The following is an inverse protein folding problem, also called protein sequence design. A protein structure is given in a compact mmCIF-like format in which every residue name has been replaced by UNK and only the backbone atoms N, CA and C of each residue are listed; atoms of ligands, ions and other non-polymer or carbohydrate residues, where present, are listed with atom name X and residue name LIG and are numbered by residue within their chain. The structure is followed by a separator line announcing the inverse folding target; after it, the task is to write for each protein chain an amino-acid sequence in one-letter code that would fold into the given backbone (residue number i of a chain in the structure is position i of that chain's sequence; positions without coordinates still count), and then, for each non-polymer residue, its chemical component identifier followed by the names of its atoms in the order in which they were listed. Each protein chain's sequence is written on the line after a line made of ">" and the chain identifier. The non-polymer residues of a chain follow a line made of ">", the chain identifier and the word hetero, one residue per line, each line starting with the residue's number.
data_IF_944483705938
#
_entry.id   IF_944483705938
#
_cell.length_a   1.000
_cell.length_b   1.000
_cell.length_c   1.000
_cell.angle_alpha   90.00
_cell.angle_beta   90.00
_cell.angle_gamma   90.00
#
_symmetry.space_group_name_H-M   'P 1'
#
loop_
_entity.id
_entity.type
_entity.pdbx_description
1 polymer ?
#
# COMPACT_ATOMS: atom_id res chain seq x y z
N UNK A 1 -7.56 17.58 -69.73
CA UNK A 1 -6.77 16.63 -70.22
C UNK A 1 -6.13 16.42 -68.87
N UNK A 2 -6.58 15.74 -68.31
CA UNK A 2 -6.44 14.01 -67.88
C UNK A 2 -5.19 13.87 -67.11
N UNK A 3 -4.74 13.80 -66.18
CA UNK A 3 -3.67 12.60 -65.68
C UNK A 3 -2.95 12.88 -65.11
N UNK A 4 -2.10 12.66 -63.90
CA UNK A 4 -2.23 11.33 -62.89
C UNK A 4 -2.33 11.34 -61.68
N UNK A 5 -2.83 11.06 -60.73
CA UNK A 5 -2.68 11.00 -59.28
C UNK A 5 -1.12 9.57 -59.39
N UNK A 6 -0.49 10.05 -58.61
CA UNK A 6 0.39 8.95 -57.52
C UNK A 6 0.41 9.36 -56.15
N UNK A 7 -0.33 8.95 -55.53
CA UNK A 7 -0.63 9.00 -54.02
C UNK A 7 0.33 7.51 -53.47
N UNK A 8 1.91 7.37 -53.39
CA UNK A 8 2.57 6.94 -52.62
C UNK A 8 2.31 6.86 -51.32
N UNK A 9 1.24 5.96 -50.35
CA UNK A 9 1.32 5.91 -48.94
C UNK A 9 2.78 5.29 -48.33
N UNK A 10 2.80 6.37 -47.49
CA UNK A 10 4.30 5.52 -46.15
C UNK A 10 4.79 6.59 -45.03
N UNK A 11 3.94 7.66 -44.73
CA UNK A 11 4.86 8.53 -43.57
C UNK A 11 3.83 8.75 -42.86
N UNK A 12 3.13 7.39 -41.98
CA UNK A 12 2.49 7.43 -40.44
C UNK A 12 3.39 8.03 -39.93
N UNK A 13 3.21 9.58 -39.47
CA UNK A 13 4.01 10.00 -38.42
C UNK A 13 4.45 9.04 -36.98
N UNK A 14 5.35 8.40 -36.98
CA UNK A 14 5.92 8.50 -35.24
C UNK A 14 5.70 9.84 -34.82
N UNK A 15 4.38 9.75 -33.67
CA UNK A 15 4.39 10.86 -33.20
C UNK A 15 5.47 10.41 -31.97
N UNK A 16 6.99 11.39 -32.15
CA UNK A 16 7.65 11.20 -31.01
C UNK A 16 7.26 11.57 -29.45
N UNK A 17 7.01 10.33 -29.06
CA UNK A 17 7.17 10.72 -27.68
C UNK A 17 8.42 11.11 -26.94
N UNK A 18 8.95 12.66 -27.23
CA UNK A 18 10.07 13.03 -26.24
C UNK A 18 9.86 13.00 -24.55
N UNK A 19 10.77 12.02 -24.39
CA UNK A 19 11.21 11.85 -22.78
C UNK A 19 12.14 13.25 -23.03
N UNK A 20 12.25 13.62 -21.42
CA UNK A 20 12.46 15.26 -20.86
C UNK A 20 13.73 14.68 -19.66
N UNK A 21 14.84 14.83 -19.77
CA UNK A 21 15.61 14.42 -18.55
C UNK A 21 15.63 15.66 -17.43
N UNK A 22 14.84 16.04 -16.38
CA UNK A 22 14.99 16.92 -15.45
C UNK A 22 16.15 16.35 -14.49
N UNK A 23 17.37 17.40 -14.54
CA UNK A 23 18.06 17.00 -13.15
C UNK A 23 17.86 18.03 -12.18
N UNK A 24 17.62 16.99 -10.97
CA UNK A 24 17.59 17.31 -9.57
C UNK A 24 18.52 17.84 -9.07
N UNK A 25 19.20 18.89 -9.06
CA UNK A 25 20.45 19.41 -8.52
C UNK A 25 19.71 19.61 -6.94
N UNK A 26 20.01 19.09 -5.71
CA UNK A 26 19.98 19.82 -4.71
C UNK A 26 21.64 19.91 -3.85
N UNK A 27 21.89 20.92 -3.04
CA UNK A 27 23.07 20.97 -2.12
C UNK A 27 23.67 19.40 -1.92
N UNK A 28 24.67 18.96 -2.06
CA UNK A 28 25.31 17.80 -0.89
C UNK A 28 25.13 16.52 -1.42
N UNK A 29 24.49 16.12 -2.63
CA UNK A 29 24.64 14.77 -2.49
C UNK A 29 23.58 14.07 -3.86
N UNK A 30 24.77 13.57 -4.46
CA UNK A 30 24.44 13.48 -6.36
C UNK A 30 23.44 13.57 -6.91
N UNK A 31 23.72 13.80 -8.01
CA UNK A 31 22.30 14.11 -9.09
C UNK A 31 21.89 12.55 -9.68
N UNK A 32 20.69 12.62 -9.26
CA UNK A 32 20.03 11.51 -9.92
C UNK A 32 18.87 11.86 -11.41
N UNK A 33 19.06 11.37 -12.39
CA UNK A 33 18.14 11.27 -13.55
C UNK A 33 16.84 10.86 -13.09
N UNK A 34 15.55 11.96 -13.54
CA UNK A 34 14.30 11.45 -13.11
C UNK A 34 14.10 11.54 -14.58
N UNK A 35 13.36 10.40 -15.12
CA UNK A 35 12.59 10.75 -16.31
C UNK A 35 11.30 11.02 -16.52
N UNK A 36 11.07 12.56 -16.61
CA UNK A 36 9.67 12.92 -16.86
C UNK A 36 9.26 12.67 -18.23
N UNK A 37 8.22 12.57 -18.38
CA UNK A 37 7.61 12.40 -19.81
C UNK A 37 6.68 13.49 -20.03
N UNK A 38 6.47 14.12 -20.96
CA UNK A 38 6.00 15.39 -21.93
C UNK A 38 4.53 14.89 -21.67
N UNK A 39 4.22 13.50 -22.44
CA UNK A 39 2.96 13.07 -22.47
C UNK A 39 2.21 12.58 -21.55
N UNK A 40 0.95 12.92 -20.89
CA UNK A 40 0.49 12.00 -20.24
C UNK A 40 0.51 10.61 -20.14
N UNK A 41 0.83 9.96 -19.98
CA UNK A 41 0.94 8.14 -20.15
C UNK A 41 -0.17 7.85 -18.52
N UNK A 42 -1.17 7.70 -19.31
CA UNK A 42 -2.15 7.14 -18.23
C UNK A 42 -2.77 5.43 -18.66
N UNK A 43 -2.82 5.02 -16.93
CA UNK A 43 -2.71 3.29 -16.66
C UNK A 43 -3.88 3.06 -15.96
N UNK A 44 -4.22 1.84 -16.23
CA UNK A 44 -5.79 1.53 -15.81
C UNK A 44 -5.20 0.78 -14.51
N UNK A 45 -5.09 0.99 -13.33
CA UNK A 45 -4.81 0.73 -12.12
C UNK A 45 -5.77 -0.05 -11.27
N UNK A 46 -6.42 -0.93 -10.82
CA UNK A 46 -7.64 -1.54 -10.14
C UNK A 46 -9.04 -0.97 -10.69
N UNK A 47 -8.93 -0.57 -12.01
CA UNK A 47 -10.50 -0.12 -12.60
C UNK A 47 -9.83 1.63 -12.35
N UNK A 48 -9.01 2.27 -11.83
CA UNK A 48 -8.55 3.57 -11.76
C UNK A 48 -7.39 3.88 -12.74
N UNK A 49 -8.29 5.12 -13.40
CA UNK A 49 -7.40 5.76 -14.66
C UNK A 49 -6.38 6.81 -13.33
N UNK A 50 -4.78 5.63 -13.65
CA UNK A 50 -3.93 7.44 -12.93
C UNK A 50 -3.34 7.54 -14.30
N UNK A 51 -2.34 8.79 -14.00
CA UNK A 51 -1.64 9.56 -14.76
C UNK A 51 -0.21 9.38 -14.13
N UNK A 52 0.55 8.48 -15.13
CA UNK A 52 1.98 8.32 -14.77
C UNK A 52 3.31 9.95 -14.48
N UNK A 53 3.39 9.93 -13.31
CA UNK A 53 4.30 11.19 -12.86
C UNK A 53 5.45 11.04 -13.32
N UNK A 54 6.36 9.82 -13.20
CA UNK A 54 7.63 9.95 -12.99
C UNK A 54 7.84 8.36 -13.46
N UNK A 55 9.56 7.61 -13.99
CA UNK A 55 10.04 6.72 -13.84
C UNK A 55 11.56 6.70 -12.57
N UNK A 56 11.30 5.90 -12.03
CA UNK A 56 12.99 5.42 -11.54
C UNK A 56 13.37 4.20 -11.81
N UNK A 57 14.74 3.62 -11.95
CA UNK A 57 14.90 2.87 -12.12
C UNK A 57 15.77 2.18 -10.06
N UNK A 58 15.40 0.84 -10.00
CA UNK A 58 15.82 0.26 -8.77
C UNK A 58 16.61 -1.00 -8.96
N UNK A 59 17.59 -1.03 -7.88
CA UNK A 59 18.40 -2.14 -7.84
C UNK A 59 17.18 -3.31 -6.63
N UNK A 60 16.98 -4.31 -7.37
CA UNK A 60 16.47 -5.29 -7.04
C UNK A 60 17.16 -6.57 -5.99
N UNK A 61 16.88 -7.71 -4.98
CA UNK A 61 17.54 -8.48 -4.92
C UNK A 61 18.17 -9.30 -6.19
N UNK A 62 19.74 -9.96 -5.43
CA UNK A 62 20.17 -10.53 -6.67
C UNK A 62 20.95 -9.93 -8.02
N UNK A 63 21.09 -8.76 -7.58
CA UNK A 63 21.56 -7.59 -8.49
C UNK A 63 20.66 -7.41 -9.75
N UNK A 64 19.31 -7.82 -9.32
CA UNK A 64 18.63 -7.72 -10.86
C UNK A 64 18.55 -6.06 -10.85
N UNK A 65 17.46 -5.56 -12.40
CA UNK A 65 17.02 -4.18 -12.33
C UNK A 65 15.33 -3.97 -12.31
N UNK A 66 15.41 -3.35 -11.33
CA UNK A 66 13.68 -2.88 -11.94
C UNK A 66 13.13 -1.49 -11.71
N UNK A 67 11.99 -1.08 -11.96
CA UNK A 67 11.67 -0.31 -12.32
C UNK A 67 10.23 0.06 -10.99
N UNK A 68 10.41 1.61 -10.46
CA UNK A 68 8.79 2.38 -9.90
C UNK A 68 8.23 3.00 -10.81
N UNK A 69 7.52 2.43 -11.32
CA UNK A 69 6.36 3.45 -11.90
C UNK A 69 5.29 4.17 -10.74
N UNK A 70 5.57 6.11 -10.78
CA UNK A 70 5.35 6.53 -9.96
C UNK A 70 4.03 7.36 -10.83
N UNK A 71 2.70 7.58 -10.01
CA UNK A 71 2.12 8.47 -10.54
C UNK A 71 1.40 9.92 -9.74
N UNK A 72 0.95 10.74 -10.14
CA UNK A 72 0.67 11.87 -10.16
C UNK A 72 0.05 11.98 -8.53
N UNK A 73 -0.44 11.25 -8.29
CA UNK A 73 -1.22 11.14 -6.72
C UNK A 73 -0.08 10.35 -5.89
N UNK A 74 0.98 10.50 -6.23
CA UNK A 74 1.85 9.41 -5.44
C UNK A 74 2.11 7.76 -4.81
N UNK A 75 0.45 7.25 -5.28
CA UNK A 75 0.63 6.05 -5.43
C UNK A 75 1.91 5.12 -6.47
N UNK A 76 2.34 4.39 -6.66
CA UNK A 76 3.38 3.41 -7.02
C UNK A 76 3.21 2.36 -7.73
N UNK A 77 3.39 1.87 -8.55
CA UNK A 77 3.73 0.11 -8.80
C UNK A 77 5.33 -0.14 -9.09
N UNK A 78 5.73 -1.01 -8.39
CA UNK A 78 7.36 -1.68 -9.22
C UNK A 78 7.08 -3.03 -9.52
N UNK A 79 7.76 -2.90 -10.63
CA UNK A 79 8.09 -3.90 -11.81
C UNK A 79 9.40 -4.48 -11.65
N UNK A 80 9.93 -5.53 -11.78
CA UNK A 80 10.59 -6.44 -12.21
C UNK A 80 11.69 -6.20 -13.73
N UNK A 81 12.54 -6.93 -13.83
CA UNK A 81 13.18 -6.41 -15.19
C UNK A 81 12.43 -6.85 -16.26
N UNK A 82 11.83 -8.01 -15.78
CA UNK A 82 10.85 -8.67 -16.87
C UNK A 82 9.28 -7.73 -17.17
N UNK A 83 8.95 -6.09 -16.60
CA UNK A 83 8.10 -5.67 -16.19
C UNK A 83 7.17 -6.38 -15.42
N UNK A 84 6.70 -7.21 -15.14
CA UNK A 84 6.14 -7.80 -14.01
C UNK A 84 5.75 -7.03 -13.19
N UNK A 85 4.55 -6.56 -12.13
CA UNK A 85 4.36 -6.12 -11.07
C UNK A 85 4.50 -7.17 -9.95
N UNK A 86 5.33 -6.47 -9.00
CA UNK A 86 5.96 -7.15 -7.79
C UNK A 86 5.76 -6.51 -6.58
N UNK A 87 4.91 -5.05 -6.35
CA UNK A 87 4.03 -4.52 -5.70
C UNK A 87 3.80 -3.62 -6.48
N UNK A 88 2.21 -3.24 -5.49
CA UNK A 88 1.57 -2.23 -5.83
C UNK A 88 1.35 -1.18 -4.33
N UNK A 89 1.59 -0.31 -4.71
CA UNK A 89 1.26 0.69 -3.00
C UNK A 89 -0.28 2.05 -3.75
N UNK A 90 -1.12 1.28 -3.04
CA UNK A 90 -2.47 2.15 -4.09
C UNK A 90 -3.02 3.41 -3.05
N UNK A 91 -2.32 3.77 -1.75
CA UNK A 91 -2.11 5.20 -0.81
C UNK A 91 -1.60 5.67 -2.01
N UNK A 92 -2.57 7.11 -1.91
CA UNK A 92 -1.96 8.47 -1.92
C UNK A 92 -0.06 8.93 -1.18
N UNK A 93 0.64 9.93 -2.14
CA UNK A 93 2.01 10.04 -1.73
C UNK A 93 2.64 9.11 -0.79
N UNK A 94 2.84 7.65 -1.18
CA UNK A 94 3.02 6.70 -0.61
C UNK A 94 4.66 6.69 -0.64
N UNK A 95 4.55 6.58 -1.85
CA UNK A 95 6.06 6.66 -2.70
C UNK A 95 7.22 6.37 -2.20
N UNK A 96 7.54 7.68 -1.36
CA UNK A 96 8.62 8.24 -0.82
C UNK A 96 8.81 7.22 0.62
N UNK A 97 7.92 7.38 1.36
CA UNK A 97 8.31 6.03 2.13
C UNK A 97 8.32 4.70 1.79
N UNK A 98 7.91 4.13 0.74
CA UNK A 98 8.21 2.60 -0.22
C UNK A 98 9.52 2.95 -0.16
N UNK A 99 9.90 4.02 -1.45
CA UNK A 99 11.35 4.01 -2.07
C UNK A 99 12.36 4.26 -1.09
N UNK A 100 12.15 4.04 0.48
CA UNK A 100 13.22 3.85 1.16
C UNK A 100 13.31 2.24 1.76
N UNK A 101 12.85 1.67 0.84
CA UNK A 101 13.38 -0.08 0.71
C UNK A 101 14.19 -0.21 -0.43
N UNK A 102 14.89 0.81 -1.23
CA UNK A 102 15.21 0.19 -2.69
C UNK A 102 16.44 1.47 -2.44
N UNK A 103 17.13 0.82 -3.33
CA UNK A 103 18.49 1.38 -3.69
C UNK A 103 18.27 2.06 -5.03
N UNK A 104 18.14 3.26 -5.70
CA UNK A 104 18.13 4.03 -6.90
C UNK A 104 19.23 3.73 -7.83
N UNK A 105 19.11 3.22 -8.66
CA UNK A 105 19.82 3.44 -9.82
C UNK A 105 19.92 4.04 -11.07
N UNK A 106 21.29 4.76 -11.37
CA UNK A 106 21.10 5.60 -12.88
C UNK A 106 20.59 4.80 -13.97
N UNK A 107 19.51 5.41 -14.68
CA UNK A 107 19.62 4.43 -16.38
C UNK A 107 20.39 5.21 -16.84
N UNK A 108 20.67 4.28 -18.11
CA UNK A 108 21.11 4.87 -19.26
C UNK A 108 20.55 5.38 -20.33
N UNK A 109 20.39 6.31 -21.33
CA UNK A 109 19.98 7.01 -22.55
C UNK A 109 19.05 5.37 -22.85
N UNK A 110 20.05 4.52 -23.11
CA UNK A 110 19.25 3.30 -24.29
C UNK A 110 18.30 2.56 -23.13
N UNK A 111 18.20 2.28 -21.71
CA UNK A 111 17.32 2.01 -20.85
C UNK A 111 16.13 3.04 -20.63
N UNK A 112 16.69 4.00 -20.91
CA UNK A 112 15.56 5.73 -20.60
C UNK A 112 14.67 5.27 -22.26
N UNK A 113 15.36 5.24 -23.03
CA UNK A 113 14.56 4.76 -24.35
C UNK A 113 13.76 3.90 -24.77
N UNK A 114 14.35 2.70 -24.07
CA UNK A 114 13.51 1.21 -24.31
C UNK A 114 12.60 1.61 -23.28
N UNK A 115 12.35 1.92 -21.83
CA UNK A 115 11.12 1.85 -20.77
C UNK A 115 10.51 2.73 -21.48
N UNK A 116 10.78 3.95 -22.21
CA UNK A 116 9.86 4.77 -22.50
C UNK A 116 8.87 4.48 -23.65
N UNK A 117 9.77 3.62 -24.45
CA UNK A 117 8.99 2.93 -25.76
C UNK A 117 8.01 1.87 -24.89
N UNK A 118 8.21 1.27 -23.84
CA UNK A 118 7.36 0.21 -23.26
C UNK A 118 6.05 0.96 -22.98
N UNK A 119 6.51 1.64 -22.04
CA UNK A 119 5.34 2.49 -21.40
C UNK A 119 4.35 3.21 -22.32
N UNK A 120 4.81 3.73 -23.58
CA UNK A 120 3.54 4.45 -24.75
C UNK A 120 3.11 3.40 -25.36
N UNK A 121 2.91 1.70 -25.16
CA UNK A 121 2.51 0.45 -25.70
C UNK A 121 1.56 0.41 -25.42
N UNK A 122 0.70 0.47 -25.90
CA UNK A 122 -0.94 0.28 -25.53
C UNK A 122 -1.25 -1.32 -25.11
N UNK A 123 -0.61 -2.01 -25.76
CA UNK A 123 -0.89 -3.62 -25.47
C UNK A 123 -0.30 -3.81 -24.22
N UNK A 124 0.79 -3.43 -23.38
CA UNK A 124 1.38 -3.46 -22.13
C UNK A 124 0.91 -2.84 -21.30
N UNK A 125 0.20 -1.75 -21.43
CA UNK A 125 -0.58 -1.37 -19.98
C UNK A 125 -1.71 -2.42 -19.59
N UNK A 126 -1.98 -3.37 -20.12
CA UNK A 126 -2.94 -4.54 -20.11
C UNK A 126 -2.39 -5.31 -19.04
N UNK A 127 -1.20 -5.33 -18.70
CA UNK A 127 -0.74 -5.96 -17.64
C UNK A 127 -1.14 -5.67 -15.68
N UNK A 128 -1.73 -4.79 -15.87
CA UNK A 128 -2.53 -4.78 -14.61
C UNK A 128 -3.97 -4.10 -14.80
N UNK A 129 -4.17 -4.28 -16.25
CA UNK A 129 -6.09 -4.35 -16.12
C UNK A 129 -6.90 -5.18 -15.36
N UNK A 130 -7.58 -5.29 -14.48
CA UNK A 130 -8.87 -6.07 -14.50
C UNK A 130 -8.83 -7.09 -15.72
N UNK A 131 -8.53 -8.53 -14.93
CA UNK A 131 -9.12 -9.95 -15.85
C UNK A 131 -10.44 -9.21 -15.73
N UNK A 132 -11.47 -9.93 -16.48
CA UNK A 132 -12.88 -10.11 -17.09
C UNK A 132 -12.26 -11.64 -15.66
N UNK A 133 -13.29 -11.57 -14.35
CA UNK A 133 -13.34 -12.45 -13.54
C UNK A 133 -12.84 -12.29 -11.90
N UNK A 134 -12.29 -10.89 -11.77
CA UNK A 134 -11.98 -10.12 -10.70
C UNK A 134 -10.79 -10.48 -9.62
N UNK A 135 -9.61 -11.13 -10.79
CA UNK A 135 -8.04 -11.00 -10.28
C UNK A 135 -7.14 -10.14 -10.78
N UNK A 136 -7.53 -8.91 -9.74
CA UNK A 136 -6.79 -7.88 -9.93
C UNK A 136 -5.36 -8.22 -9.56
N UNK A 137 -3.95 -8.07 -9.87
CA UNK A 137 -2.99 -8.27 -9.95
C UNK A 137 -2.55 -9.54 -8.75
N UNK A 138 -2.69 -10.86 -9.64
CA UNK A 138 -1.86 -11.93 -8.62
C UNK A 138 -0.46 -11.72 -8.81
N UNK A 139 -0.08 -12.43 -8.18
CA UNK A 139 1.41 -12.66 -7.68
C UNK A 139 2.69 -11.33 -7.49
N UNK A 140 1.58 -10.29 -6.95
CA UNK A 140 2.02 -8.95 -6.48
C UNK A 140 1.64 -8.59 -5.02
N UNK A 141 2.25 -8.01 -4.52
CA UNK A 141 2.03 -7.41 -3.00
C UNK A 141 1.28 -6.12 -3.49
N UNK A 142 0.44 -5.84 -2.41
CA UNK A 142 -0.74 -4.69 -2.75
C UNK A 142 -0.94 -4.41 -1.67
N UNK A 143 -0.43 -3.11 -1.12
CA UNK A 143 -0.78 -2.43 -0.11
C UNK A 143 0.44 -1.41 0.14
N UNK A 144 0.25 -1.32 1.85
CA UNK A 144 0.97 0.36 2.14
C UNK A 144 2.15 0.10 2.44
N UNK A 145 3.32 0.90 2.55
CA UNK A 145 4.73 0.80 2.23
C UNK A 145 5.13 0.34 3.84
N UNK A 146 5.49 -0.85 3.71
CA UNK A 146 6.36 -1.21 5.47
C UNK A 146 6.99 -0.60 6.19
N UNK A 147 7.77 0.78 5.66
CA UNK A 147 8.61 1.44 6.55
C UNK A 147 7.60 2.77 6.97
N UNK A 148 6.15 2.69 7.10
CA UNK A 148 4.99 3.39 7.94
C UNK A 148 4.80 2.51 9.04
N UNK A 149 4.77 1.24 8.83
CA UNK A 149 4.98 0.89 10.36
C UNK A 149 5.53 0.34 10.86
N UNK A 150 7.02 0.79 10.95
CA UNK A 150 8.30 0.54 11.18
C UNK A 150 8.34 1.71 12.85
N UNK A 151 7.33 2.46 12.78
CA UNK A 151 7.50 3.50 13.75
C UNK A 151 6.65 2.64 14.91
N UNK A 152 5.93 1.77 14.38
CA UNK A 152 5.12 1.27 15.59
C UNK A 152 5.47 0.03 15.90
N UNK A 153 6.98 -0.79 15.72
CA UNK A 153 7.52 -1.67 15.71
C UNK A 153 7.60 -2.18 17.03
N UNK A 154 8.13 -0.88 18.42
CA UNK A 154 7.55 -1.34 19.76
C UNK A 154 6.62 -1.02 20.50
N UNK A 155 5.50 -1.32 19.43
CA UNK A 155 4.03 -1.29 20.29
C UNK A 155 3.73 -2.45 20.65
N UNK A 156 4.18 -3.34 21.74
CA UNK A 156 4.02 -4.53 22.03
C UNK A 156 2.72 -4.99 23.14
N UNK A 157 1.83 -5.59 22.73
CA UNK A 157 0.93 -6.07 23.62
C UNK A 157 1.98 -6.30 24.89
N UNK A 158 1.96 -6.21 25.89
CA UNK A 158 2.93 -6.37 27.04
C UNK A 158 2.83 -7.50 28.13
N UNK A 159 1.44 -8.27 28.25
CA UNK A 159 0.37 -9.09 28.35
C UNK A 159 -0.61 -9.56 28.36
N UNK A 160 -1.30 -10.79 28.74
CA UNK A 160 -2.64 -10.89 28.87
C UNK A 160 -3.29 -10.37 27.59
N UNK A 161 -4.34 -10.24 27.81
CA UNK A 161 -5.34 -10.65 26.22
C UNK A 161 -5.67 -9.40 25.58
N UNK A 162 -4.29 -8.24 25.72
CA UNK A 162 -5.13 -6.56 25.00
C UNK A 162 -4.40 -7.02 23.36
N UNK A 163 -4.23 -7.75 22.46
CA UNK A 163 -4.02 -7.65 21.42
C UNK A 163 -4.87 -6.75 20.76
N UNK A 164 -6.19 -6.57 21.14
CA UNK A 164 -7.01 -6.04 20.09
C UNK A 164 -7.48 -4.63 20.67
N UNK A 165 -6.56 -4.05 21.83
CA UNK A 165 -6.41 -2.86 21.97
C UNK A 165 -4.89 -2.59 21.17
N UNK A 166 -3.63 -3.14 21.32
CA UNK A 166 -2.61 -2.72 20.42
C UNK A 166 -2.79 -3.20 18.86
N UNK A 167 -3.85 -3.52 18.56
CA UNK A 167 -4.26 -4.01 17.10
C UNK A 167 -5.21 -1.86 16.70
N UNK A 168 -5.89 -1.62 17.64
CA UNK A 168 -6.47 -0.39 17.61
C UNK A 168 -5.42 0.47 17.57
N UNK A 169 -4.43 0.62 18.78
CA UNK A 169 -3.10 1.95 18.81
C UNK A 169 -2.65 1.76 17.08
N UNK A 170 -2.25 1.01 16.61
CA UNK A 170 -2.07 1.02 15.38
C UNK A 170 -3.07 1.30 14.36
N UNK A 171 -3.60 0.84 14.24
CA UNK A 171 -4.80 1.31 13.20
C UNK A 171 -5.14 2.97 13.25
N UNK A 172 -5.33 3.33 14.50
CA UNK A 172 -5.54 4.46 14.89
C UNK A 172 -4.65 5.90 14.86
N UNK A 173 -3.21 5.45 15.39
CA UNK A 173 -2.10 5.93 14.73
C UNK A 173 -1.72 6.38 13.56
N UNK A 174 -1.74 4.87 12.17
CA UNK A 174 -2.08 4.88 10.97
C UNK A 174 -3.03 6.16 10.47
N UNK A 175 -4.07 6.15 10.73
CA UNK A 175 -5.05 7.20 10.04
C UNK A 175 -4.74 8.74 10.92
N UNK A 176 -4.14 8.75 11.54
CA UNK A 176 -3.59 10.41 12.46
C UNK A 176 -2.49 10.82 12.00
N UNK A 177 -1.77 9.56 11.14
CA UNK A 177 -0.44 10.06 10.56
C UNK A 177 0.11 9.84 9.13
N UNK A 178 -1.17 9.32 8.29
CA UNK A 178 -0.89 9.22 6.95
C UNK A 178 -2.59 9.42 6.07
N UNK A 179 -3.21 9.45 6.97
CA UNK A 179 -4.72 9.57 6.14
C UNK A 179 -5.22 11.19 6.61
N UNK A 180 -5.07 11.48 7.48
CA UNK A 180 -4.79 12.92 7.86
C UNK A 180 -6.48 13.24 8.02
N UNK A 181 -7.07 12.00 8.93
CA UNK A 181 -8.77 11.95 9.08
C UNK A 181 -9.37 11.90 10.33
N UNK A 182 -7.61 11.44 11.12
CA UNK A 182 -7.83 11.84 12.57
C UNK A 182 -7.16 12.89 13.45
N UNK A 183 -7.94 13.37 14.29
CA UNK A 183 -7.29 14.83 14.62
C UNK A 183 -7.56 14.32 16.42
N UNK A 184 -6.15 14.72 16.75
CA UNK A 184 -6.59 14.39 18.41
C UNK A 184 -5.19 15.84 19.44
N UNK A 185 -5.96 15.86 20.64
CA UNK A 185 -5.05 16.55 20.93
C UNK A 185 -3.33 15.65 21.44
N UNK A 186 -2.36 17.14 21.23
CA UNK A 186 -1.32 16.69 21.51
C UNK A 186 -0.67 15.93 22.71
N UNK A 187 -1.53 16.04 23.55
CA UNK A 187 -1.44 15.05 25.57
C UNK A 187 -1.59 13.98 25.09
N UNK A 188 -2.64 13.48 23.94
CA UNK A 188 -3.48 12.17 23.95
C UNK A 188 -2.32 11.39 23.15
N UNK A 189 -2.08 11.95 21.70
CA UNK A 189 -1.14 11.60 20.61
C UNK A 189 -0.64 12.97 19.95
N UNK A 190 0.55 12.85 19.53
CA UNK A 190 1.21 13.83 18.74
C UNK A 190 0.70 13.13 17.47
N UNK A 191 0.94 13.60 15.98
CA UNK A 191 1.57 12.52 14.97
C UNK A 191 2.94 12.31 14.23
N UNK A 192 3.15 11.51 14.10
CA UNK A 192 4.25 11.02 13.86
C UNK A 192 5.24 10.31 14.84
N UNK A 193 4.81 10.46 15.85
CA UNK A 193 5.45 10.27 17.13
C UNK A 193 5.23 8.59 17.53
N UNK A 194 6.68 8.13 18.08
CA UNK A 194 6.26 6.35 18.71
C UNK A 194 5.86 6.57 19.85
N UNK A 195 5.87 7.35 20.72
CA UNK A 195 4.88 7.12 22.07
C UNK A 195 3.30 6.86 21.61
N UNK A 196 3.20 6.06 22.02
CA UNK A 196 1.80 5.06 22.34
C UNK A 196 0.76 4.83 23.31
N UNK A 197 1.80 5.28 24.68
CA UNK A 197 1.05 4.83 26.21
C UNK A 197 -0.17 5.85 26.21
N UNK A 198 -0.07 7.01 26.39
CA UNK A 198 -2.02 7.58 26.18
C UNK A 198 -2.64 7.60 25.46
N UNK A 199 -2.33 7.04 24.30
CA UNK A 199 -3.32 6.29 23.34
C UNK A 199 -3.84 4.88 23.63
N UNK A 200 -3.10 3.95 23.44
CA UNK A 200 -2.68 2.54 24.13
C UNK A 200 -3.93 2.47 25.62
N UNK A 201 -3.52 3.39 26.36
CA UNK A 201 -4.73 3.60 27.43
C UNK A 201 -5.73 3.73 27.11
N UNK A 202 -5.90 5.14 26.90
CA UNK A 202 -7.17 5.65 26.36
C UNK A 202 -8.15 4.17 25.76
N UNK A 203 -7.61 3.73 24.60
CA UNK A 203 -8.29 2.66 23.61
C UNK A 203 -8.43 1.89 24.51
N UNK A 204 -7.73 1.07 25.56
CA UNK A 204 -7.60 0.37 26.76
C UNK A 204 -8.95 0.44 27.75
N UNK A 205 -9.36 1.53 27.84
CA UNK A 205 -10.59 1.77 28.64
C UNK A 205 -11.83 2.07 27.92
N UNK A 206 -11.66 2.17 26.31
CA UNK A 206 -12.81 1.94 25.69
C UNK A 206 -13.20 0.61 25.41
N UNK A 207 -12.13 -0.14 24.99
CA UNK A 207 -12.19 -1.04 24.35
C UNK A 207 -12.14 -2.82 25.38
N UNK A 208 -11.24 -2.63 25.97
CA UNK A 208 -11.04 -3.67 27.00
C UNK A 208 -10.71 -3.21 28.56
N UNK A 209 -11.69 -2.67 28.94
CA UNK A 209 -11.21 -1.87 30.88
C UNK A 209 -11.12 -3.25 31.61
N UNK A 210 -11.37 -4.01 31.51
CA UNK A 210 -10.88 -5.48 32.00
C UNK A 210 -9.66 -6.12 31.69
N UNK A 211 -9.39 -5.86 30.76
CA UNK A 211 -8.33 -6.97 30.20
C UNK A 211 -8.62 -8.25 29.90
N UNK A 212 -9.71 -8.52 29.51
CA UNK A 212 -10.73 -9.75 28.88
C UNK A 212 -10.43 -10.17 27.87
N UNK A 213 -10.15 -11.23 26.94
CA UNK A 213 -10.32 -10.96 25.56
C UNK A 213 -11.65 -10.37 24.52
N UNK A 214 -11.58 -9.79 23.32
CA UNK A 214 -12.66 -9.27 23.01
C UNK A 214 -12.94 -10.04 21.31
N UNK A 215 -13.90 -9.70 20.96
CA UNK A 215 -14.57 -10.18 19.62
C UNK A 215 -14.56 -9.12 18.87
N UNK A 216 -14.58 -8.99 17.38
CA UNK A 216 -14.95 -8.10 16.50
C UNK A 216 -15.99 -6.76 16.89
N UNK A 217 -16.81 -7.42 17.03
CA UNK A 217 -18.03 -6.30 18.03
C UNK A 217 -17.81 -5.53 18.94
N UNK A 218 -16.59 -5.96 20.07
CA UNK A 218 -15.97 -5.00 21.43
C UNK A 218 -15.02 -3.96 20.43
N UNK A 219 -13.93 -4.49 19.90
CA UNK A 219 -13.10 -4.18 19.01
C UNK A 219 -13.84 -2.58 18.36
N UNK A 220 -14.49 -3.14 17.29
CA UNK A 220 -15.15 -1.92 16.89
C UNK A 220 -15.91 -0.75 17.49
N UNK A 221 -16.73 -1.60 18.14
CA UNK A 221 -17.72 -0.68 19.61
C UNK A 221 -16.92 0.13 20.31
N UNK A 222 -15.77 -0.11 21.10
CA UNK A 222 -14.35 0.91 21.91
C UNK A 222 -13.82 1.77 20.98
N UNK A 223 -13.53 1.38 20.13
CA UNK A 223 -12.76 2.18 19.04
C UNK A 223 -14.12 3.67 18.37
N UNK A 224 -15.09 2.56 18.07
CA UNK A 224 -15.93 4.09 17.69
C UNK A 224 -16.05 5.29 19.04
N UNK A 225 -16.31 4.17 20.33
CA UNK A 225 -16.79 5.17 21.66
C UNK A 225 -15.73 5.98 22.18
N UNK A 226 -14.21 5.65 22.05
CA UNK A 226 -12.73 6.58 21.43
C UNK A 226 -13.25 7.70 20.88
N UNK A 227 -13.60 7.35 19.72
CA UNK A 227 -13.78 8.49 18.66
C UNK A 227 -14.31 9.53 19.22
N UNK A 228 -15.60 9.19 19.21
CA UNK A 228 -16.32 9.92 19.45
C UNK A 228 -16.37 10.83 20.71
N UNK A 229 -15.96 10.21 21.52
CA UNK A 229 -15.06 10.81 22.76
C UNK A 229 -13.92 11.73 23.09
N UNK A 230 -13.29 11.81 21.76
CA UNK A 230 -12.16 12.56 21.54
C UNK A 230 -12.72 13.35 20.06
N UNK A 231 -14.02 13.80 19.96
CA UNK A 231 -14.31 14.65 18.72
C UNK A 231 -14.56 14.43 17.52
N UNK A 232 -13.97 13.01 17.40
CA UNK A 232 -13.76 12.56 15.69
C UNK A 232 -14.94 12.09 15.41
N UNK A 233 -15.70 12.11 14.16
CA UNK A 233 -17.34 11.70 13.39
C UNK A 233 -17.03 10.66 12.79
N UNK A 234 -16.01 9.30 12.98
CA UNK A 234 -15.63 8.44 12.38
C UNK A 234 -16.38 6.98 13.37
N UNK A 235 -16.77 6.39 12.72
CA UNK A 235 -17.07 5.26 13.29
C UNK A 235 -16.55 3.87 13.15
N UNK A 236 -15.89 3.08 13.57
CA UNK A 236 -15.22 1.82 13.53
C UNK A 236 -16.39 0.46 12.80
N UNK A 237 -15.64 -0.05 11.92
CA UNK A 237 -16.36 -1.48 11.40
C UNK A 237 -16.19 -2.46 11.44
N UNK A 238 -17.01 -3.65 11.92
CA UNK A 238 -16.87 -5.13 12.25
C UNK A 238 -17.26 -5.87 10.78
N UNK A 239 -16.57 -6.97 10.39
CA UNK A 239 -17.25 -8.03 9.91
C UNK A 239 -16.85 -9.18 10.83
N UNK A 240 -17.95 -10.13 10.48
CA UNK A 240 -17.44 -11.53 11.77
C UNK A 240 -16.95 -12.19 10.75
N UNK A 241 -17.61 -12.69 9.88
CA UNK A 241 -17.38 -13.46 8.76
C UNK A 241 -16.51 -12.99 7.72
N UNK A 242 -15.60 -14.24 7.29
CA UNK A 242 -14.54 -13.49 5.78
C UNK A 242 -13.63 -12.14 6.01
N UNK A 243 -12.56 -12.50 6.24
CA UNK A 243 -11.55 -11.80 6.50
C UNK A 243 -10.97 -10.55 5.02
N UNK A 244 -10.74 -11.54 4.08
CA UNK A 244 -10.39 -11.39 2.37
C UNK A 244 -11.30 -9.91 1.83
N UNK A 245 -12.57 -10.00 2.04
CA UNK A 245 -13.02 -9.14 0.72
C UNK A 245 -12.92 -7.39 1.73
N UNK A 246 -13.10 -7.76 2.49
CA UNK A 246 -12.66 -6.11 3.66
C UNK A 246 -11.50 -5.67 3.49
N UNK A 247 -10.64 -6.88 4.21
CA UNK A 247 -9.49 -6.15 3.81
C UNK A 247 -8.81 -5.72 2.68
N UNK A 248 -8.91 -6.72 1.76
CA UNK A 248 -8.43 -6.12 0.27
C UNK A 248 -9.16 -5.02 -0.41
N UNK A 249 -10.02 -4.84 -0.16
CA UNK A 249 -10.91 -3.32 -0.15
C UNK A 249 -10.47 -2.19 0.33
N UNK A 250 -10.08 -2.45 1.46
CA UNK A 250 -9.70 -1.34 3.07
C UNK A 250 -8.00 -1.22 2.29
N UNK A 251 -7.19 -2.20 1.97
CA UNK A 251 -5.77 -1.34 1.95
C UNK A 251 -5.72 -1.25 0.14
N UNK A 252 -6.48 -1.49 -0.71
CA UNK A 252 -6.26 -0.89 -1.61
C UNK A 252 -6.98 0.95 -1.67
N UNK A 253 -7.81 1.24 -0.74
CA UNK A 253 -8.18 2.54 -0.97
C UNK A 253 -7.00 2.78 0.46
N UNK A 254 -6.33 2.61 0.72
CA UNK A 254 -4.84 2.91 0.78
C UNK A 254 -4.65 2.71 3.23
N UNK A 255 -5.65 2.25 3.44
CA UNK A 255 -6.41 2.14 4.40
C UNK A 255 -6.26 0.36 5.56
N UNK A 256 -5.07 0.48 6.31
CA UNK A 256 -4.74 -0.72 7.30
C UNK A 256 -6.66 -1.29 8.07
N UNK A 257 -6.40 -2.40 8.06
CA UNK A 257 -7.56 -3.52 8.70
C UNK A 257 -7.05 -4.31 9.94
N UNK A 258 -7.82 -4.27 10.96
CA UNK A 258 -7.59 -5.09 12.22
C UNK A 258 -8.18 -6.71 11.57
N UNK A 259 -7.48 -7.82 11.50
CA UNK A 259 -7.71 -8.71 11.34
C UNK A 259 -7.98 -9.85 12.90
N UNK A 260 -8.74 -10.53 13.08
CA UNK A 260 -8.94 -11.74 14.18
C UNK A 260 -8.23 -12.89 13.49
N UNK A 261 -7.24 -13.16 14.06
CA UNK A 261 -6.72 -14.90 13.47
C UNK A 261 -7.29 -15.60 14.39
N UNK A 262 -7.48 -16.97 14.13
CA UNK A 262 -7.96 -17.99 14.97
C UNK A 262 -7.27 -19.27 15.16
N UNK A 263 -7.39 -19.56 16.37
CA UNK A 263 -6.43 -21.43 16.49
C UNK A 263 -7.14 -22.11 15.96
N UNK A 264 -8.20 -21.98 15.61
CA UNK A 264 -9.30 -22.90 14.90
C UNK A 264 -8.92 -23.43 13.61
N UNK A 265 -8.41 -21.91 12.78
CA UNK A 265 -8.03 -21.97 11.62
C UNK A 265 -7.04 -21.90 11.13
N UNK A 266 -5.84 -22.58 12.07
CA UNK A 266 -4.84 -22.79 12.05
C UNK A 266 -3.58 -22.00 12.54
N UNK A 267 -3.94 -20.62 13.05
CA UNK A 267 -3.44 -19.98 13.88
C UNK A 267 -1.98 -20.67 14.87
N UNK A 268 -1.07 -20.34 14.61
CA UNK A 268 0.36 -20.57 15.56
C UNK A 268 0.23 -19.37 16.93
N UNK A 269 0.14 -18.45 16.11
CA UNK A 269 -0.61 -17.36 17.59
C UNK A 269 -1.94 -17.27 18.30
N UNK A 270 -2.78 -18.90 18.07
CA UNK A 270 -3.80 -18.61 18.27
C UNK A 270 -4.85 -17.75 18.62
N UNK A 271 -5.74 -17.56 18.84
CA UNK A 271 -6.25 -16.48 19.11
C UNK A 271 -5.86 -14.88 19.42
N UNK A 272 -5.86 -14.49 18.30
CA UNK A 272 -5.46 -13.13 18.50
C UNK A 272 -5.31 -11.98 17.30
N UNK A 273 -5.14 -10.58 17.28
CA UNK A 273 -5.70 -9.53 16.71
C UNK A 273 -4.21 -8.98 16.10
N UNK A 274 -4.26 -8.71 15.04
CA UNK A 274 -3.40 -7.89 14.01
C UNK A 274 -3.49 -6.54 13.38
N UNK A 275 -2.42 -6.30 12.99
CA UNK A 275 -2.59 -5.23 11.49
C UNK A 275 -2.38 -5.52 10.26
N UNK A 276 -3.16 -6.06 9.77
CA UNK A 276 -3.03 -6.12 8.27
C UNK A 276 -3.10 -4.47 7.20
N UNK A 277 -1.71 -4.76 6.25
CA UNK A 277 -1.61 -3.52 5.46
C UNK A 277 -1.04 -3.76 4.03
N UNK A 278 -0.72 -5.18 3.99
CA UNK A 278 -0.91 -5.71 2.46
C UNK A 278 -1.17 -6.75 1.96
N UNK A 279 -1.51 -7.13 1.32
CA UNK A 279 -2.02 -8.75 0.85
C UNK A 279 -1.48 -9.16 -0.50
N UNK A 280 -1.18 -10.37 -0.86
CA UNK A 280 -0.53 -11.09 -1.87
C UNK A 280 -1.89 -12.25 -2.26
N UNK A 281 -2.14 -11.97 -3.71
CA UNK A 281 -2.72 -13.34 -3.90
C UNK A 281 -1.81 -14.80 -5.29
N UNK A 282 -1.57 -15.20 -4.92
CA UNK A 282 -0.48 -16.30 -5.99
C UNK A 282 -2.13 -16.55 -7.24
N UNK A 283 -1.09 -16.95 -8.23
CA UNK A 283 -1.89 -17.40 -9.92
C UNK A 283 -2.42 -18.75 -9.35
N UNK A 284 -1.43 -19.41 -8.45
CA UNK A 284 -2.21 -20.59 -7.38
C UNK A 284 -3.50 -20.58 -6.50
N UNK A 285 -3.84 -19.75 -6.03
CA UNK A 285 -4.96 -19.04 -5.34
C UNK A 285 -4.80 -18.92 -4.09
N UNK A 286 -3.15 -18.79 -3.80
CA UNK A 286 -2.58 -18.74 -2.49
C UNK A 286 -2.97 -17.20 -2.08
N UNK A 287 -2.98 -17.34 -0.50
CA UNK A 287 -3.12 -15.49 -0.04
C UNK A 287 -2.62 -14.86 1.20
N UNK A 288 -1.81 -14.25 1.18
CA UNK A 288 -1.15 -13.95 2.41
C UNK A 288 -1.44 -12.57 2.57
N UNK A 289 -1.15 -12.51 3.82
CA UNK A 289 -1.68 -10.92 4.33
C UNK A 289 0.35 -10.96 4.84
N UNK A 290 0.48 -9.08 4.96
CA UNK A 290 2.07 -8.35 5.71
C UNK A 290 1.03 -7.89 7.01
N UNK A 291 1.61 -7.92 8.30
CA UNK A 291 0.96 -7.76 9.20
C UNK A 291 1.63 -6.91 9.97
N UNK A 292 1.30 -5.86 10.99
CA UNK A 292 2.24 -5.86 12.06
C UNK A 292 1.23 -6.76 13.13
N UNK A 293 2.01 -7.10 13.86
CA UNK A 293 1.20 -8.86 14.83
C UNK A 293 0.96 -8.17 16.13
N UNK A 294 1.95 -6.68 16.69
CA UNK A 294 1.88 -6.60 18.05
C UNK A 294 2.65 -7.39 18.76
N UNK A 295 3.28 -8.17 18.60
CA UNK A 295 4.43 -8.84 19.09
C UNK A 295 5.74 -8.40 18.93
N UNK A 296 6.27 -7.47 18.02
CA UNK A 296 7.37 -6.78 17.62
C UNK A 296 7.97 -7.23 16.09
N UNK A 297 6.63 -7.98 15.62
CA UNK A 297 7.23 -8.00 14.07
C UNK A 297 6.52 -6.95 13.20
N UNK A 298 6.56 -6.26 12.58
CA UNK A 298 5.93 -5.37 11.49
C UNK A 298 5.88 -6.19 9.91
N UNK A 299 6.52 -6.73 9.47
CA UNK A 299 6.38 -7.09 8.52
C UNK A 299 5.84 -9.11 8.51
N UNK A 300 5.29 -9.62 9.11
CA UNK A 300 4.83 -11.10 9.29
C UNK A 300 3.90 -11.07 8.23
N UNK A 301 4.41 -12.19 7.76
CA UNK A 301 3.59 -13.08 6.72
C UNK A 301 2.89 -13.83 7.07
N UNK A 302 1.35 -13.85 7.28
CA UNK A 302 0.70 -15.03 7.64
C UNK A 302 -0.67 -15.68 6.35
N UNK A 303 -0.84 -16.63 6.08
CA UNK A 303 -1.83 -17.21 5.25
C UNK A 303 -3.18 -16.65 5.70
N UNK A 304 -3.96 -15.93 4.55
CA UNK A 304 -5.12 -15.29 5.06
C UNK A 304 -6.65 -16.52 5.43
N UNK A 305 -6.05 -17.67 5.59
CA UNK A 305 -6.92 -18.82 5.65
C UNK A 305 -7.26 -18.55 7.39
N UNK A 306 -5.79 -17.92 7.98
CA UNK A 306 -6.13 -17.47 9.51
C UNK A 306 -6.80 -16.89 9.74
N UNK A 307 -7.97 -16.15 8.98
CA UNK A 307 -8.46 -15.00 9.44
C UNK A 307 -9.79 -14.90 9.22
N UNK A 308 -10.90 -14.73 9.87
CA UNK A 308 -12.39 -14.45 9.97
C UNK A 308 -12.68 -13.50 10.03
N UNK A 309 -12.72 -12.42 11.55
CA UNK A 309 -13.33 -11.14 11.59
C UNK A 309 -12.38 -9.86 11.88
N UNK A 310 -13.32 -9.10 10.94
CA UNK A 310 -12.20 -8.05 10.84
C UNK A 310 -12.32 -6.86 11.55
N UNK A 311 -11.92 -5.66 11.66
CA UNK A 311 -12.37 -3.88 12.09
C UNK A 311 -11.60 -3.41 11.60
N UNK A 312 -12.33 -2.15 11.16
CA UNK A 312 -11.85 -1.10 9.62
C UNK A 312 -12.52 0.18 9.97
N UNK A 313 -11.88 1.63 9.87
CA UNK A 313 -12.87 2.72 9.76
C UNK A 313 -13.01 2.67 8.27
N UNK A 314 -14.16 3.55 8.04
CA UNK A 314 -14.62 3.87 6.77
C UNK A 314 -13.47 4.84 5.71
#
# INVERSE_FOLDING_TARGET
>A
MWGLAVVTAELVYLICFSPYFTYNKKDGGDSFLKTVFEQSIEWNLDGIKKRLSAVEQLAMKDEEKGYALIFEDGSYVILDQNKQPIEYGPASHSYPDARKAYQLVPMTEAEVTNISRWLADDREKALIAPKENGQELLDCWVGLPEQRFLNYKNWRTPSGYLCGTYAATVLIAYYQDFQNELFFSPTLREKGTKDHVQLSEALRQAIQPLGLPTVPGQVSHGITKFLKHTGNRVSARSTMLGSWQRATKRIRQGKPVILGVLKVLGSTYGNHWVTAYAYYQSSSGERFYKVHDNWGNTDQLIPASWCNGTVSLP
#
